data_IF_494887497359
#
_entry.id   IF_494887497359
#
_cell.length_a   1.000
_cell.length_b   1.000
_cell.length_c   1.000
_cell.angle_alpha   90.00
_cell.angle_beta   90.00
_cell.angle_gamma   90.00
#
_symmetry.space_group_name_H-M   'P 1'
#
loop_
_entity.id
_entity.type
_entity.pdbx_description
1 polymer ?
#
# COMPACT_ATOMS: atom_id res chain seq x y z
N UNK A 1 10.60 37.63 4.25
CA UNK A 1 10.42 36.91 3.55
C UNK A 1 8.67 36.24 3.77
N UNK A 2 8.34 36.66 2.68
CA UNK A 2 6.80 35.56 2.71
C UNK A 2 6.67 34.52 3.78
N UNK A 3 5.74 34.42 4.30
CA UNK A 3 5.36 32.87 5.14
C UNK A 3 4.85 31.93 4.32
N UNK A 4 5.58 30.76 4.40
CA UNK A 4 5.20 30.12 3.35
C UNK A 4 4.14 29.60 4.16
N UNK A 5 2.89 29.51 3.36
CA UNK A 5 1.46 28.96 4.05
C UNK A 5 1.48 27.42 4.27
N UNK A 6 0.49 27.02 4.91
CA UNK A 6 0.61 25.51 5.27
C UNK A 6 -0.29 24.86 4.51
N UNK A 7 -0.49 25.41 3.59
CA UNK A 7 -1.03 24.70 1.72
C UNK A 7 0.12 24.37 0.73
N UNK A 8 1.23 25.41 1.13
CA UNK A 8 2.43 24.95 0.29
C UNK A 8 3.43 24.57 0.78
N UNK A 9 3.25 24.28 1.96
CA UNK A 9 4.08 22.90 2.81
C UNK A 9 3.41 21.91 2.79
N UNK A 10 2.38 21.40 2.41
CA UNK A 10 1.55 20.10 2.02
C UNK A 10 1.96 19.69 1.04
N UNK A 11 1.65 20.69 0.16
CA UNK A 11 1.81 20.45 -1.07
C UNK A 11 3.12 20.26 -1.93
N UNK A 12 3.77 20.80 -1.27
CA UNK A 12 5.75 20.09 -1.15
C UNK A 12 5.77 19.12 -0.64
N UNK A 13 5.54 18.52 0.54
CA UNK A 13 5.55 17.20 0.93
C UNK A 13 4.67 15.81 0.05
N UNK A 14 3.80 16.41 -0.36
CA UNK A 14 2.88 15.49 -1.28
C UNK A 14 4.37 15.12 -2.65
N UNK A 15 4.89 16.39 -3.16
CA UNK A 15 5.49 16.50 -4.33
C UNK A 15 6.57 15.36 -4.37
N UNK A 16 7.02 16.03 -2.60
CA UNK A 16 8.43 14.91 -2.29
C UNK A 16 8.20 13.53 -1.98
N UNK A 17 6.75 13.34 -1.46
CA UNK A 17 6.58 11.56 -1.48
C UNK A 17 6.29 10.59 -2.93
N UNK A 18 5.45 11.81 -4.19
CA UNK A 18 5.25 10.79 -5.20
C UNK A 18 6.82 10.98 -5.95
N UNK A 19 7.78 11.84 -5.20
CA UNK A 19 9.05 11.29 -6.26
C UNK A 19 9.94 10.29 -5.56
N UNK A 20 9.81 10.25 -4.26
CA UNK A 20 10.38 9.12 -3.58
C UNK A 20 9.95 8.20 -4.01
N UNK A 21 7.91 7.74 -4.09
CA UNK A 21 7.97 7.05 -4.35
C UNK A 21 8.14 6.15 -5.72
N UNK A 22 8.42 7.15 -6.78
CA UNK A 22 8.98 7.02 -8.25
C UNK A 22 10.37 6.73 -7.80
N UNK A 23 11.33 6.68 -7.26
CA UNK A 23 12.26 6.48 -7.42
C UNK A 23 12.51 5.13 -7.01
N UNK A 24 11.80 4.97 -5.58
CA UNK A 24 11.87 3.33 -4.90
C UNK A 24 10.58 2.28 -5.84
N UNK A 25 10.17 2.73 -6.62
CA UNK A 25 9.14 2.27 -7.41
C UNK A 25 10.17 1.67 -8.67
N UNK A 26 11.37 2.45 -9.08
CA UNK A 26 12.27 1.95 -10.15
C UNK A 26 13.40 1.45 -9.62
N UNK A 27 14.08 1.75 -8.60
CA UNK A 27 15.58 1.50 -8.23
C UNK A 27 15.44 0.18 -7.23
N UNK A 28 14.33 0.45 -6.72
CA UNK A 28 14.24 -0.11 -4.98
C UNK A 28 14.44 0.37 -4.03
N UNK A 29 13.96 0.22 -2.80
CA UNK A 29 14.39 1.09 -1.66
C UNK A 29 16.13 1.08 -1.14
N UNK A 30 16.50 -0.26 -1.54
CA UNK A 30 18.23 -0.13 -1.36
C UNK A 30 19.11 0.84 -1.76
N UNK A 31 18.28 0.52 -3.28
CA UNK A 31 19.17 1.45 -4.07
C UNK A 31 19.04 2.93 -4.19
N UNK A 32 17.94 3.45 -4.33
CA UNK A 32 17.32 4.48 -3.61
C UNK A 32 17.81 5.93 -2.85
N UNK A 33 18.53 6.73 -3.22
CA UNK A 33 18.91 7.87 -2.83
C UNK A 33 18.19 9.31 -2.42
N UNK A 34 18.51 9.93 -1.56
CA UNK A 34 18.01 10.98 -0.88
C UNK A 34 18.26 12.37 -2.27
N UNK A 35 19.28 12.40 -2.88
CA UNK A 35 19.85 13.31 -3.45
C UNK A 35 19.09 12.89 -4.90
N UNK A 36 18.66 11.58 -5.25
CA UNK A 36 18.12 11.63 -6.65
C UNK A 36 16.56 11.98 -6.41
N UNK A 37 15.74 11.67 -5.41
CA UNK A 37 14.41 12.52 -4.71
C UNK A 37 14.26 14.01 -4.95
N UNK A 38 15.75 14.74 -3.91
CA UNK A 38 15.92 15.79 -4.28
C UNK A 38 16.07 16.37 -5.85
N UNK A 39 16.78 15.69 -6.30
CA UNK A 39 16.74 16.58 -8.14
C UNK A 39 15.75 16.12 -8.77
N UNK A 40 15.10 15.31 -8.18
CA UNK A 40 13.54 14.69 -9.28
C UNK A 40 12.87 16.30 -9.02
N UNK A 41 13.28 16.69 -8.18
CA UNK A 41 11.62 18.08 -7.48
C UNK A 41 12.67 19.54 -8.18
N UNK A 42 13.95 19.22 -8.40
CA UNK A 42 14.86 20.63 -8.11
C UNK A 42 14.73 21.08 -7.00
N UNK A 43 15.01 20.73 -5.81
CA UNK A 43 15.41 20.42 -4.51
C UNK A 43 16.48 20.66 -4.17
N UNK A 44 17.73 21.54 -3.26
CA UNK A 44 18.26 21.07 -2.50
C UNK A 44 18.34 19.69 -1.66
N UNK A 45 19.63 19.24 -1.28
CA UNK A 45 19.35 18.39 -0.38
C UNK A 45 19.01 18.77 0.94
N UNK A 46 19.37 19.76 1.44
CA UNK A 46 19.60 20.47 2.64
C UNK A 46 17.77 20.90 3.10
N UNK A 47 17.07 21.58 2.04
CA UNK A 47 15.74 21.29 1.62
C UNK A 47 14.51 20.51 1.92
N UNK A 48 15.38 18.78 1.24
CA UNK A 48 14.49 17.85 1.12
C UNK A 48 14.74 17.42 2.67
N UNK A 49 16.04 17.63 3.43
CA UNK A 49 16.07 17.30 4.88
C UNK A 49 15.28 17.75 5.71
N UNK A 50 15.03 19.35 5.54
CA UNK A 50 14.09 19.81 6.42
C UNK A 50 12.55 18.91 6.76
N UNK A 51 12.06 18.58 5.54
CA UNK A 51 10.63 17.55 5.08
C UNK A 51 10.50 16.11 5.65
N UNK A 52 11.94 15.79 5.45
CA UNK A 52 12.30 14.05 5.50
C UNK A 52 13.44 14.18 6.13
N UNK A 53 13.60 13.59 7.24
CA UNK A 53 14.73 13.83 8.10
C UNK A 53 15.77 12.53 7.93
N UNK A 54 15.21 11.22 6.80
CA UNK A 54 15.92 10.03 6.34
C UNK A 54 14.52 9.31 5.41
N UNK A 55 15.54 8.66 4.55
CA UNK A 55 14.94 7.50 3.36
C UNK A 55 13.44 6.62 4.34
N UNK A 56 13.73 6.43 5.53
CA UNK A 56 13.32 5.25 6.13
C UNK A 56 11.81 6.22 6.65
N UNK A 57 11.90 7.61 6.80
CA UNK A 57 10.92 8.27 7.10
C UNK A 57 9.98 8.82 5.75
N UNK A 58 10.56 8.66 4.63
CA UNK A 58 9.72 9.19 3.63
C UNK A 58 9.26 7.63 3.33
N UNK A 59 9.86 6.44 3.48
CA UNK A 59 9.06 5.02 3.37
C UNK A 59 8.30 4.98 3.86
N UNK A 60 8.05 4.95 5.30
CA UNK A 60 6.97 4.91 6.33
C UNK A 60 5.89 5.85 5.70
N UNK A 61 5.58 7.26 5.15
CA UNK A 61 4.58 7.62 5.25
C UNK A 61 4.35 7.47 3.57
N UNK A 62 5.27 6.85 2.81
CA UNK A 62 4.07 6.27 1.63
C UNK A 62 3.70 4.65 1.80
N UNK A 63 4.30 4.09 2.97
CA UNK A 63 3.50 3.47 3.38
C UNK A 63 2.14 3.24 4.15
N UNK A 64 2.01 4.35 5.14
CA UNK A 64 1.05 4.81 5.20
C UNK A 64 0.10 5.21 4.41
N UNK A 65 0.26 6.12 3.37
CA UNK A 65 -0.34 6.31 2.22
C UNK A 65 -1.21 5.16 1.43
N UNK A 66 -0.25 4.63 1.14
CA UNK A 66 -0.83 3.46 0.71
C UNK A 66 -2.39 2.49 1.29
N UNK A 67 -1.35 2.47 2.67
CA UNK A 67 -2.82 1.92 3.69
C UNK A 67 -4.02 2.09 3.54
N UNK A 68 -3.55 3.68 3.51
CA UNK A 68 -5.30 4.33 3.84
C UNK A 68 -5.88 4.35 2.13
N UNK A 69 -4.83 4.62 1.26
CA UNK A 69 -5.44 4.41 0.06
C UNK A 69 -6.31 2.65 -0.25
N UNK A 70 -5.73 2.01 -0.04
CA UNK A 70 -6.12 0.48 -0.18
C UNK A 70 -6.99 0.28 0.49
N UNK A 71 -7.46 1.06 2.13
CA UNK A 71 -8.45 0.35 2.89
C UNK A 71 -10.05 1.50 1.77
N UNK A 72 -9.31 2.49 1.47
CA UNK A 72 -9.88 3.54 0.64
C UNK A 72 -10.79 2.93 -0.52
N UNK A 73 -9.90 2.18 -1.30
CA UNK A 73 -10.54 1.61 -2.85
C UNK A 73 -11.13 0.35 -1.76
N UNK A 74 -10.82 -0.57 -1.06
CA UNK A 74 -11.42 -1.42 -0.85
C UNK A 74 -13.04 -1.34 -0.43
N UNK A 75 -13.26 -0.30 0.73
CA UNK A 75 -14.55 0.24 0.87
C UNK A 75 -15.26 0.60 -0.28
N UNK A 76 -14.62 1.60 -1.50
CA UNK A 76 -15.06 1.96 -2.83
C UNK A 76 -15.48 0.83 -3.84
N UNK A 77 -14.74 -0.04 -3.84
CA UNK A 77 -15.20 -1.12 -4.86
C UNK A 77 -16.10 -2.22 -4.21
N UNK A 78 -16.52 -2.26 -2.98
CA UNK A 78 -17.02 -3.31 -2.59
C UNK A 78 -18.27 -2.86 -2.31
N UNK A 79 -19.27 -2.08 -3.26
CA UNK A 79 -20.41 -1.87 -3.37
C UNK A 79 -22.01 -2.78 -3.42
N UNK A 80 -21.40 -3.52 -4.24
CA UNK A 80 -22.32 -4.80 -4.84
C UNK A 80 -22.08 -6.52 -4.68
N UNK A 81 -21.49 -6.33 -3.29
CA UNK A 81 -21.38 -7.78 -2.55
C UNK A 81 -20.28 -8.18 -3.26
N UNK A 82 -19.16 -7.80 -3.96
CA UNK A 82 -18.07 -8.34 -4.94
C UNK A 82 -16.86 -7.25 -4.79
N UNK A 83 -15.83 -7.61 -5.45
CA UNK A 83 -14.50 -7.00 -5.48
C UNK A 83 -14.71 -6.23 -7.15
N UNK A 84 -14.95 -4.93 -6.97
CA UNK A 84 -14.90 -4.35 -8.35
C UNK A 84 -13.27 -3.84 -8.28
N UNK A 85 -12.85 -5.06 -9.27
CA UNK A 85 -11.18 -5.03 -9.83
C UNK A 85 -10.52 -3.91 -10.16
N UNK A 86 -11.13 -3.13 -10.96
CA UNK A 86 -10.47 -1.83 -12.00
C UNK A 86 -11.15 -0.26 -10.77
N UNK A 87 -11.97 -0.42 -10.05
CA UNK A 87 -12.48 0.69 -8.69
C UNK A 87 -10.79 0.33 -7.64
N UNK A 88 -10.83 -0.71 -7.90
CA UNK A 88 -9.83 -1.19 -6.53
C UNK A 88 -8.71 -0.56 -6.90
N UNK A 89 -8.04 -1.13 -8.22
CA UNK A 89 -6.41 -1.05 -8.71
C UNK A 89 -6.08 0.44 -9.24
N UNK A 90 -7.34 1.21 -9.61
CA UNK A 90 -6.99 2.67 -9.68
C UNK A 90 -6.99 3.81 -8.84
N UNK A 91 -7.48 3.38 -7.16
CA UNK A 91 -7.52 3.87 -6.52
C UNK A 91 -5.66 3.81 -5.85
N UNK A 92 -5.68 2.58 -5.34
CA UNK A 92 -4.48 2.30 -5.11
C UNK A 92 -2.87 2.28 -5.75
N UNK A 93 -3.14 2.40 -6.82
CA UNK A 93 -1.71 2.66 -8.10
C UNK A 93 -1.05 3.52 -8.05
N UNK A 94 -1.98 4.90 -7.55
CA UNK A 94 -0.92 5.91 -6.85
C UNK A 94 0.67 5.59 -6.02
N UNK A 95 -0.03 4.88 -4.47
CA UNK A 95 0.92 4.92 -3.82
C UNK A 95 1.40 3.13 -3.62
N UNK A 96 0.64 2.18 -4.43
CA UNK A 96 0.89 0.58 -4.57
C UNK A 96 2.55 0.40 -4.54
N UNK A 97 2.48 -0.93 -4.03
CA UNK A 97 4.03 -1.95 -4.59
C UNK A 97 4.11 -2.11 -5.38
N UNK A 98 5.55 -1.88 -6.16
CA UNK A 98 5.97 -2.33 -6.96
C UNK A 98 6.53 -3.86 -7.21
N UNK A 99 6.85 -4.75 -7.95
CA UNK A 99 7.69 -5.57 -7.69
C UNK A 99 9.03 -5.29 -6.81
N UNK A 100 9.97 -4.12 -7.38
CA UNK A 100 10.98 -3.89 -7.37
C UNK A 100 10.86 -2.78 -5.35
N UNK A 101 10.25 -2.74 -5.06
CA UNK A 101 10.06 -1.88 -4.30
C UNK A 101 9.82 -2.77 -2.83
N UNK A 102 8.85 -3.56 -3.16
CA UNK A 102 8.33 -4.80 -2.23
C UNK A 102 9.52 -5.64 -1.70
N UNK A 103 10.27 -6.47 -3.15
CA UNK A 103 11.19 -7.20 -2.80
C UNK A 103 12.62 -6.04 -2.21
N UNK A 104 12.88 -5.40 -2.13
CA UNK A 104 14.26 -4.63 -2.28
C UNK A 104 13.91 -3.94 -0.72
N UNK A 105 12.64 -3.73 -0.35
CA UNK A 105 12.55 -3.39 1.10
C UNK A 105 12.04 -4.67 2.05
N UNK A 106 12.03 -5.60 1.58
CA UNK A 106 11.84 -6.68 2.41
C UNK A 106 13.08 -7.55 2.44
N UNK A 107 13.96 -7.66 1.72
CA UNK A 107 15.23 -8.21 1.80
C UNK A 107 16.03 -6.99 2.67
N UNK A 108 15.79 -6.04 2.63
CA UNK A 108 17.25 -5.57 3.48
C UNK A 108 16.36 -4.74 5.02
N UNK A 109 15.22 -5.42 5.32
CA UNK A 109 14.63 -4.86 6.88
C UNK A 109 15.47 -6.13 7.65
N UNK A 110 16.40 -6.98 7.14
CA UNK A 110 16.76 -7.88 8.34
C UNK A 110 17.96 -7.12 8.34
N UNK A 111 18.54 -6.00 8.00
CA UNK A 111 19.79 -5.50 8.50
C UNK A 111 19.59 -3.91 8.59
N UNK A 112 18.12 -3.41 8.46
CA UNK A 112 18.15 -2.32 8.80
C UNK A 112 16.87 -2.14 10.03
N UNK A 113 17.17 -2.25 11.31
CA UNK A 113 16.20 -2.22 12.17
C UNK A 113 15.06 -1.31 12.80
N UNK A 114 15.28 -0.17 12.11
CA UNK A 114 14.09 0.55 11.57
C UNK A 114 13.32 0.52 10.30
N UNK A 115 13.98 0.35 9.66
CA UNK A 115 12.82 -0.42 7.96
C UNK A 115 11.63 -1.31 8.63
N UNK A 116 12.87 -2.35 9.49
CA UNK A 116 12.13 -3.57 9.53
C UNK A 116 10.86 -4.03 10.52
N UNK A 117 10.99 -1.96 11.80
CA UNK A 117 9.63 -1.95 12.62
C UNK A 117 9.11 -1.53 11.77
N UNK A 118 9.54 -0.15 10.46
CA UNK A 118 7.90 0.47 9.68
C UNK A 118 7.09 -0.52 8.98
N UNK A 119 8.06 -1.35 8.44
CA UNK A 119 7.11 -2.45 7.80
C UNK A 119 6.21 -3.12 8.87
N UNK A 120 6.80 -3.89 10.17
CA UNK A 120 6.40 -4.60 11.13
C UNK A 120 4.59 -3.72 11.65
N UNK A 121 5.27 -2.28 11.81
CA UNK A 121 3.91 -1.58 12.11
C UNK A 121 3.20 -0.49 11.09
N UNK A 122 3.38 -1.46 9.53
CA UNK A 122 2.76 -0.79 8.47
C UNK A 122 1.78 -1.97 7.99
N UNK A 123 2.24 -3.19 8.35
CA UNK A 123 1.38 -4.30 8.01
C UNK A 123 0.64 -4.48 9.53
N UNK A 124 1.09 -4.36 10.52
CA UNK A 124 -0.39 -4.21 11.68
C UNK A 124 -1.08 -3.44 11.51
N UNK A 125 -0.96 -1.66 11.17
CA UNK A 125 -2.00 -1.06 10.63
C UNK A 125 -2.73 -1.29 8.96
N UNK A 126 -2.10 -1.73 8.01
CA UNK A 126 -3.28 -2.80 6.90
C UNK A 126 -4.19 -4.12 7.40
N UNK A 127 -3.36 -4.71 8.29
CA UNK A 127 -4.11 -5.60 8.80
C UNK A 127 -5.36 -5.45 9.23
N UNK A 128 -5.57 -4.38 10.90
CA UNK A 128 -6.26 -3.80 11.42
C UNK A 128 -7.07 -2.67 10.52
N UNK A 129 -7.06 -2.13 9.77
CA UNK A 129 -7.76 -1.27 8.33
C UNK A 129 -9.00 -2.07 7.67
N UNK A 130 -7.82 -3.67 7.06
CA UNK A 130 -9.30 -4.47 5.97
C UNK A 130 -9.68 -5.09 7.47
N UNK A 131 -9.14 -5.59 8.30
CA UNK A 131 -10.06 -6.64 9.19
C UNK A 131 -11.18 -5.48 9.73
N UNK A 132 -11.31 -4.61 10.48
CA UNK A 132 -12.38 -3.23 10.33
C UNK A 132 -13.31 -3.45 9.39
N UNK A 133 -12.77 -3.17 8.35
CA UNK A 133 -13.92 -3.40 7.21
C UNK A 133 -14.35 -4.99 6.66
N UNK A 134 -13.85 -5.93 7.15
CA UNK A 134 -14.50 -7.49 7.61
C UNK A 134 -15.33 -7.13 8.44
N UNK A 135 -15.09 -6.98 9.69
CA UNK A 135 -16.08 -6.83 11.32
C UNK A 135 -17.26 -5.71 10.31
N UNK A 136 -17.01 -4.89 9.72
CA UNK A 136 -18.30 -4.09 9.65
C UNK A 136 -19.42 -5.02 8.25
N UNK A 137 -18.68 -5.51 7.69
CA UNK A 137 -19.57 -6.55 6.52
C UNK A 137 -20.36 -7.38 7.41
N UNK A 138 -19.49 -8.34 8.16
CA UNK A 138 -20.36 -9.41 9.49
C UNK A 138 -21.39 -8.59 9.87
N UNK A 139 -21.03 -7.26 10.60
CA UNK A 139 -22.09 -6.48 11.10
C UNK A 139 -23.13 -6.57 10.09
N UNK A 140 -23.38 -5.76 8.95
CA UNK A 140 -24.31 -5.62 8.02
C UNK A 140 -24.69 -6.92 7.35
N UNK A 141 -24.31 -7.85 8.17
CA UNK A 141 -24.68 -9.16 7.51
C UNK A 141 -24.68 -10.13 6.37
N UNK A 142 -23.79 -9.21 5.75
CA UNK A 142 -23.02 -9.45 4.49
C UNK A 142 -22.25 -11.18 4.72
N UNK A 143 -21.40 -10.83 5.30
CA UNK A 143 -20.76 -11.77 5.79
C UNK A 143 -20.95 -13.32 6.61
N UNK A 144 -20.34 -14.05 7.07
CA UNK A 144 -21.08 -15.01 8.19
C UNK A 144 -20.42 -14.76 9.27
N UNK A 145 -21.08 -15.09 10.40
CA UNK A 145 -19.96 -14.88 12.12
C UNK A 145 -19.19 -15.45 12.28
N UNK A 146 -19.40 -16.23 11.53
CA UNK A 146 -17.48 -17.24 11.33
C UNK A 146 -16.52 -17.07 11.00
N UNK A 147 -16.81 -15.58 9.83
CA UNK A 147 -14.89 -15.12 9.09
C UNK A 147 -14.58 -14.54 10.43
N UNK A 148 -13.66 -14.96 10.20
CA UNK A 148 -12.11 -14.14 11.27
C UNK A 148 -11.66 -12.75 10.78
N UNK A 149 -11.50 -11.69 11.14
CA UNK A 149 -11.67 -10.47 10.34
C UNK A 149 -10.43 -10.44 10.15
N UNK A 150 -9.36 -10.85 11.24
CA UNK A 150 -8.01 -10.66 11.17
C UNK A 150 -7.61 -11.70 9.94
N UNK A 151 -7.76 -13.05 10.40
CA UNK A 151 -7.05 -13.97 9.20
C UNK A 151 -7.42 -13.70 7.84
N UNK A 152 -9.01 -13.54 7.34
CA UNK A 152 -9.41 -12.63 6.06
C UNK A 152 -8.30 -11.57 5.82
N UNK A 153 -8.24 -10.25 6.85
CA UNK A 153 -7.30 -9.29 6.13
C UNK A 153 -5.73 -9.76 6.24
N UNK A 154 -5.70 -10.67 7.04
CA UNK A 154 -3.88 -11.23 6.68
C UNK A 154 -3.88 -11.93 4.77
N UNK A 155 -4.62 -13.23 5.09
CA UNK A 155 -5.12 -13.60 4.01
C UNK A 155 -5.09 -12.78 2.41
N UNK A 156 -5.61 -11.73 2.34
CA UNK A 156 -5.69 -11.01 1.06
C UNK A 156 -4.44 -9.79 0.97
N UNK A 157 -3.87 -9.43 1.73
CA UNK A 157 -2.71 -8.84 2.16
C UNK A 157 -1.83 -9.95 1.67
N UNK A 158 -1.36 -11.59 2.04
CA UNK A 158 -0.28 -12.24 1.94
C UNK A 158 -0.65 -12.54 0.41
N UNK A 159 -1.39 -12.82 -0.51
CA UNK A 159 -2.15 -12.75 -1.68
C UNK A 159 -1.68 -11.61 -2.90
N UNK A 160 -1.92 -10.22 -2.58
CA UNK A 160 -1.42 -9.20 -3.17
C UNK A 160 0.34 -9.02 -2.87
N UNK A 161 0.59 -9.65 -1.58
CA UNK A 161 2.25 -9.58 -2.09
C UNK A 161 2.95 -10.77 -2.61
N UNK A 162 2.43 -12.05 -1.84
CA UNK A 162 2.38 -13.12 -3.38
C UNK A 162 2.26 -12.73 -5.02
N UNK A 163 1.60 -12.49 -5.10
CA UNK A 163 1.11 -11.82 -6.41
C UNK A 163 2.60 -10.70 -7.65
N UNK A 164 2.83 -10.11 -6.14
CA UNK A 164 3.81 -9.10 -6.80
C UNK A 164 5.27 -10.28 -6.82
N UNK A 165 5.59 -10.89 -6.47
CA UNK A 165 6.54 -12.11 -6.42
C UNK A 165 6.63 -13.20 -8.12
N UNK A 166 5.13 -12.84 -8.77
CA UNK A 166 4.80 -13.49 -10.00
C UNK A 166 5.16 -12.91 -10.71
N UNK A 167 5.10 -11.57 -10.52
CA UNK A 167 5.69 -10.46 -11.39
C UNK A 167 6.77 -10.64 -11.82
N UNK A 168 7.49 -10.98 -10.67
CA UNK A 168 9.08 -10.91 -10.99
C UNK A 168 9.67 -11.82 -11.33
N UNK A 169 8.71 -13.31 -11.69
CA UNK A 169 8.80 -14.32 -12.34
C UNK A 169 8.41 -14.67 -13.69
N UNK A 170 7.57 -13.21 -14.38
CA UNK A 170 7.26 -12.79 -15.65
C UNK A 170 5.67 -12.88 -16.12
N UNK A 171 4.81 -13.01 -14.80
CA UNK A 171 3.39 -12.51 -14.83
C UNK A 171 3.39 -10.97 -15.08
N UNK A 172 2.50 -11.08 -16.41
CA UNK A 172 2.30 -9.30 -16.56
C UNK A 172 1.26 -9.21 -15.42
N UNK A 173 1.62 -7.83 -14.68
CA UNK A 173 0.62 -6.77 -14.25
C UNK A 173 -0.76 -6.81 -14.66
N UNK A 174 -1.13 -6.92 -15.51
CA UNK A 174 -2.86 -7.24 -15.95
C UNK A 174 -3.73 -8.46 -15.48
N UNK A 175 -2.52 -9.78 -15.70
CA UNK A 175 -2.88 -10.99 -15.06
C UNK A 175 -2.52 -11.20 -14.00
N UNK A 176 -1.71 -10.27 -12.76
CA UNK A 176 -1.49 -10.47 -11.34
C UNK A 176 -2.80 -9.99 -10.47
N UNK A 177 -3.26 -8.52 -11.57
CA UNK A 177 -4.71 -8.07 -11.31
C UNK A 177 -5.90 -8.76 -11.23
N UNK A 178 -5.98 -9.62 -12.33
CA UNK A 178 -7.33 -9.99 -12.39
C UNK A 178 -7.15 -11.40 -11.51
N UNK A 179 -5.57 -12.06 -11.30
CA UNK A 179 -5.86 -13.42 -10.40
C UNK A 179 -5.96 -12.72 -9.14
N UNK A 180 -5.32 -11.29 -8.47
CA UNK A 180 -5.61 -10.96 -7.80
C UNK A 180 -7.60 -11.30 -6.76
N UNK A 181 -8.15 -10.03 -7.83
CA UNK A 181 -9.70 -10.05 -7.83
C UNK A 181 -10.54 -11.95 -7.70
N UNK A 182 -9.98 -12.70 -8.44
CA UNK A 182 -10.59 -13.76 -8.97
C UNK A 182 -10.14 -14.72 -7.46
N UNK A 183 -9.29 -14.66 -6.78
CA UNK A 183 -8.86 -15.18 -5.55
C UNK A 183 -9.97 -14.30 -4.40
N UNK A 184 -9.90 -13.42 -4.62
CA UNK A 184 -10.32 -12.27 -3.42
C UNK A 184 -11.79 -12.97 -3.22
N UNK A 185 -12.29 -12.36 -4.70
CA UNK A 185 -13.94 -12.96 -4.78
C UNK A 185 -13.97 -14.57 -4.27
N UNK A 186 -12.99 -15.40 -4.54
CA UNK A 186 -13.16 -16.53 -4.46
C UNK A 186 -13.16 -17.20 -3.12
N UNK A 187 -12.90 -16.24 -2.02
CA UNK A 187 -12.41 -17.04 -0.89
C UNK A 187 -13.44 -15.90 0.25
N UNK A 188 -14.21 -14.93 -0.54
CA UNK A 188 -15.29 -14.12 0.15
C UNK A 188 -16.53 -14.88 -0.46
N UNK A 189 -16.83 -15.51 -1.82
CA UNK A 189 -18.00 -16.33 -2.23
C UNK A 189 -18.02 -17.13 -0.69
N UNK A 190 -16.90 -18.22 -0.40
CA UNK A 190 -17.41 -19.03 0.88
C UNK A 190 -17.40 -18.59 2.55
N UNK A 191 -17.33 -16.88 2.56
CA UNK A 191 -17.85 -16.34 3.35
C UNK A 191 -18.71 -15.49 3.68
N UNK A 192 -19.62 -15.54 2.41
CA UNK A 192 -21.01 -14.70 2.15
C UNK A 192 -21.96 -15.57 2.96
N UNK A 193 -22.99 -14.62 3.02
CA UNK A 193 -24.49 -15.38 3.91
C UNK A 193 -25.35 -15.27 2.49
N UNK A 194 -25.46 -16.71 2.23
CA UNK A 194 -26.18 -16.81 1.26
C UNK A 194 -27.94 -16.85 1.82
N UNK A 195 -27.76 -15.38 1.63
CA UNK A 195 -29.85 -15.40 1.00
C UNK A 195 -30.76 -16.45 0.42
N UNK A 196 -31.15 -17.54 0.96
CA UNK A 196 -32.06 -18.01 0.30
C UNK A 196 -33.35 -17.21 -0.24
#
# INVERSE_FOLDING_TARGET
MPKVTLEYKELIRTRILESAHRVFSQKGYREATMDEIAEGLGLSKPALYRYYPSKEELFREIFRLFNQAASKALRESFKSGGLDGETFFAVIDKWGWTPNLFLSAASEAPRNPKLKKILADGYKTGVDMVGSFIEELKTRGILKKEANPRLTAMGAIAIHDGLLIWEVAGMNRQETRKAFVDIIQTMFSGLLVHTN
#
